data_IF_690596673567
#
_entry.id   IF_690596673567
#
_cell.length_a   1.000
_cell.length_b   1.000
_cell.length_c   1.000
_cell.angle_alpha   90.00
_cell.angle_beta   90.00
_cell.angle_gamma   90.00
#
_symmetry.space_group_name_H-M   'P 1'
#
loop_
_entity.id
_entity.type
_entity.pdbx_description
1 polymer ?
#
# COMPACT_ATOMS: atom_id res chain seq x y z
N UNK A 1 10.84 9.66 5.80
CA UNK A 1 9.72 9.48 5.01
C UNK A 1 10.05 8.17 4.45
N UNK A 2 9.63 7.05 4.35
CA UNK A 2 9.50 5.85 4.46
C UNK A 2 9.05 5.73 2.89
N UNK A 3 9.18 4.98 1.87
CA UNK A 3 8.54 4.60 0.61
C UNK A 3 8.04 3.22 0.43
N UNK A 4 6.75 3.12 0.28
CA UNK A 4 6.39 1.77 0.18
C UNK A 4 5.34 1.56 -1.03
N UNK A 5 5.76 -0.14 -1.59
CA UNK A 5 4.94 -0.22 -2.89
C UNK A 5 3.91 -1.26 -2.84
N UNK A 6 3.16 -1.34 -2.84
CA UNK A 6 1.44 -2.32 -2.54
C UNK A 6 1.44 -2.72 -3.73
N UNK A 7 0.40 -3.88 -3.98
CA UNK A 7 0.29 -4.38 -5.27
C UNK A 7 1.24 -5.70 -5.27
N UNK A 8 2.22 -6.01 -4.60
CA UNK A 8 3.63 -7.10 -4.86
C UNK A 8 2.51 -8.66 -4.49
N UNK A 9 2.86 -9.55 -5.26
CA UNK A 9 2.34 -10.65 -5.74
C UNK A 9 3.21 -11.08 -4.04
N UNK A 10 1.03 -12.30 -3.11
CA UNK A 10 1.51 -12.78 -2.83
C UNK A 10 1.23 -11.34 -1.59
N UNK A 11 1.38 -10.19 -1.57
CA UNK A 11 1.14 -9.26 -0.03
C UNK A 11 -0.34 -9.54 0.72
N UNK A 12 0.01 -9.72 1.43
CA UNK A 12 -1.29 -10.17 2.37
C UNK A 12 -1.90 -8.97 3.16
N UNK A 13 -2.70 -9.06 4.01
CA UNK A 13 -3.74 -8.08 4.63
C UNK A 13 -2.73 -7.92 6.36
N UNK A 14 -2.07 -9.28 6.49
CA UNK A 14 -1.44 -8.80 7.61
C UNK A 14 -0.18 -8.40 7.43
N UNK A 15 0.78 -8.95 6.21
CA UNK A 15 2.09 -8.25 6.17
C UNK A 15 1.49 -6.75 6.11
N UNK A 16 0.47 -5.87 5.69
CA UNK A 16 0.04 -4.81 5.53
C UNK A 16 -0.20 -4.30 6.78
N UNK A 17 -0.75 -4.87 7.50
CA UNK A 17 -1.11 -4.31 9.30
C UNK A 17 0.62 -4.09 10.22
N UNK A 18 1.25 -5.56 9.95
CA UNK A 18 2.52 -5.34 10.53
C UNK A 18 3.29 -4.29 9.49
N UNK A 19 3.32 -3.96 8.94
CA UNK A 19 4.08 -2.55 8.39
C UNK A 19 3.28 -1.43 8.82
N UNK A 20 2.41 -1.33 9.18
CA UNK A 20 2.03 -0.30 9.69
C UNK A 20 2.13 -0.17 11.29
N UNK A 21 2.42 -0.80 11.64
CA UNK A 21 2.39 -0.91 13.11
C UNK A 21 4.16 -0.92 13.50
N UNK A 22 4.84 -1.72 12.83
CA UNK A 22 6.22 -1.46 12.92
C UNK A 22 6.79 -0.08 12.65
N UNK A 23 6.20 0.98 10.92
CA UNK A 23 6.74 2.00 11.09
C UNK A 23 6.09 2.90 12.31
N UNK A 24 5.00 2.93 12.86
CA UNK A 24 4.47 3.26 14.05
C UNK A 24 5.41 3.24 15.18
N UNK A 25 5.89 2.15 15.17
CA UNK A 25 6.96 2.28 16.41
C UNK A 25 8.28 2.67 16.23
N UNK A 26 8.53 2.71 15.24
CA UNK A 26 9.73 3.34 14.45
C UNK A 26 9.56 5.01 14.69
N UNK A 27 8.78 5.54 15.12
CA UNK A 27 7.76 6.76 14.61
C UNK A 27 8.12 7.90 13.57
N UNK A 28 8.28 6.97 12.49
CA UNK A 28 8.57 7.58 11.11
C UNK A 28 7.72 9.17 10.90
N UNK A 29 8.28 10.38 10.40
CA UNK A 29 7.71 11.22 10.20
C UNK A 29 6.46 11.23 9.27
N UNK A 30 6.36 10.63 8.32
CA UNK A 30 5.39 10.40 7.15
C UNK A 30 6.23 8.89 5.70
N UNK A 31 4.83 8.89 5.04
CA UNK A 31 5.02 8.02 4.11
C UNK A 31 4.42 7.82 3.17
N UNK A 32 4.91 7.71 1.90
CA UNK A 32 4.39 7.60 0.58
C UNK A 32 4.28 6.01 0.07
N UNK A 33 2.92 6.54 -0.65
CA UNK A 33 2.43 5.06 -1.23
C UNK A 33 2.64 4.84 -3.04
N UNK A 34 3.08 3.76 -3.14
CA UNK A 34 3.52 3.74 -4.51
C UNK A 34 2.21 2.38 -5.43
N UNK A 35 2.06 2.38 -5.89
CA UNK A 35 0.99 1.53 -6.32
C UNK A 35 1.97 0.50 -7.41
N UNK A 36 1.90 -0.92 -7.46
CA UNK A 36 2.84 -1.58 -8.60
C UNK A 36 1.88 -1.49 -9.82
N UNK A 37 2.80 -0.87 -10.68
CA UNK A 37 2.51 -1.11 -12.20
C UNK A 37 3.42 -1.45 -13.26
N UNK A 38 3.20 -1.74 -14.48
CA UNK A 38 4.15 -2.10 -15.45
C UNK A 38 4.30 -1.22 -16.49
N UNK A 39 5.25 -1.29 -16.84
CA UNK A 39 5.60 -0.32 -17.65
C UNK A 39 6.41 -1.35 -19.05
N UNK A 40 6.54 -0.29 -20.46
CA UNK A 40 6.85 -1.06 -21.55
C UNK A 40 8.51 -1.65 -20.96
N UNK A 41 8.95 -2.33 -22.12
CA UNK A 41 10.44 -2.72 -21.82
C UNK A 41 11.47 -2.62 -20.56
N UNK A 42 10.03 -3.36 -19.40
CA UNK A 42 10.56 -3.87 -18.29
C UNK A 42 10.26 -5.62 -18.08
N UNK A 43 11.37 -5.82 -17.34
CA UNK A 43 10.99 -7.67 -16.76
C UNK A 43 9.61 -7.90 -16.47
N UNK A 44 8.92 -7.00 -15.91
CA UNK A 44 7.66 -6.77 -15.09
C UNK A 44 6.49 -7.16 -16.40
N UNK A 45 7.11 -6.47 -17.51
CA UNK A 45 6.21 -6.57 -18.86
C UNK A 45 6.01 -7.97 -19.55
N UNK A 46 7.08 -8.88 -19.32
CA UNK A 46 7.37 -10.38 -20.40
C UNK A 46 6.92 -11.03 -19.20
N UNK A 47 6.50 -10.64 -17.30
CA UNK A 47 5.79 -11.80 -16.84
C UNK A 47 4.19 -11.17 -16.85
N UNK A 48 3.86 -10.45 -17.06
CA UNK A 48 2.63 -9.72 -17.14
C UNK A 48 2.06 -10.28 -18.43
N UNK A 49 2.10 -9.79 -19.44
CA UNK A 49 2.21 -10.64 -20.70
C UNK A 49 2.45 -12.43 -21.16
N UNK A 50 2.69 -13.39 -20.25
CA UNK A 50 3.06 -14.51 -19.64
C UNK A 50 1.90 -15.09 -19.04
N UNK A 51 1.41 -14.08 -18.27
CA UNK A 51 0.38 -13.96 -17.30
C UNK A 51 1.07 -14.71 -15.86
N UNK A 52 2.33 -14.79 -15.79
CA UNK A 52 2.72 -14.99 -14.35
C UNK A 52 2.44 -13.43 -13.24
N UNK A 53 2.44 -12.31 -14.06
CA UNK A 53 1.93 -11.46 -12.91
C UNK A 53 0.47 -10.77 -13.76
N UNK A 54 -0.13 -10.08 -12.48
CA UNK A 54 -1.14 -9.40 -13.05
C UNK A 54 -1.25 -8.16 -12.02
N UNK A 55 -1.30 -7.19 -12.25
CA UNK A 55 -1.66 -5.86 -11.23
C UNK A 55 -2.74 -6.12 -10.66
N UNK A 56 -2.97 -5.51 -9.62
CA UNK A 56 -4.10 -5.26 -8.89
C UNK A 56 -5.13 -4.07 -9.36
N UNK A 57 -6.45 -4.41 -9.16
CA UNK A 57 -7.70 -3.48 -9.57
C UNK A 57 -7.38 -2.38 -8.32
N UNK A 58 -7.99 -1.30 -8.81
CA UNK A 58 -7.96 0.38 -8.03
C UNK A 58 -9.05 -0.65 -6.66
N UNK A 59 -10.21 -1.57 -6.69
CA UNK A 59 -10.79 -1.99 -5.80
C UNK A 59 -9.80 -2.65 -4.87
N UNK A 60 -8.94 -3.73 -5.25
CA UNK A 60 -8.30 -4.00 -4.45
C UNK A 60 -7.06 -3.73 -4.05
N UNK A 61 -6.22 -2.51 -4.66
CA UNK A 61 -5.74 -1.51 -3.96
C UNK A 61 -5.86 -0.49 -3.20
N UNK A 62 -7.35 -0.33 -3.11
CA UNK A 62 -8.13 0.34 -2.23
C UNK A 62 -8.11 -0.37 -0.91
N UNK A 63 -8.70 -0.95 -0.79
CA UNK A 63 -8.66 -1.97 0.06
C UNK A 63 -7.34 -2.77 1.04
N UNK A 64 -6.20 -2.62 0.37
CA UNK A 64 -4.56 -2.29 1.02
C UNK A 64 -4.74 -1.24 1.47
N UNK A 65 -4.71 -0.01 0.87
CA UNK A 65 -4.57 1.24 1.32
C UNK A 65 -5.47 1.16 2.38
N UNK A 66 -6.23 1.02 2.98
CA UNK A 66 -7.50 1.17 3.93
C UNK A 66 -7.09 0.21 5.01
N UNK A 67 -6.71 -0.94 5.03
CA UNK A 67 -5.73 -2.31 5.44
C UNK A 67 -4.68 -1.21 6.77
N UNK A 68 -3.78 -0.64 5.73
CA UNK A 68 -2.83 -0.46 6.22
C UNK A 68 -2.85 0.97 7.11
N UNK A 69 -3.91 2.23 6.33
CA UNK A 69 -4.05 3.41 7.19
C UNK A 69 -4.90 3.16 8.76
N UNK A 70 -5.89 1.87 8.45
CA UNK A 70 -6.28 1.85 10.09
C UNK A 70 -5.22 1.01 10.73
N UNK A 71 -4.52 0.76 10.84
CA UNK A 71 -2.99 0.25 11.58
C UNK A 71 -1.78 1.49 11.95
N UNK A 72 -1.68 2.55 10.89
CA UNK A 72 -1.09 3.55 11.12
C UNK A 72 -1.55 4.54 11.98
N UNK A 73 -0.67 4.74 12.98
CA UNK A 73 -0.35 5.60 14.12
C UNK A 73 -0.59 7.12 13.20
N UNK A 74 -1.92 7.50 13.97
CA UNK A 74 -2.25 9.09 13.31
C UNK A 74 -1.69 10.43 13.37
N UNK A 75 -0.37 10.17 13.90
CA UNK A 75 0.80 11.31 13.99
C UNK A 75 1.77 10.74 12.48
N UNK A 76 1.50 10.30 11.97
CA UNK A 76 2.20 9.60 10.76
C UNK A 76 1.72 10.40 9.53
N UNK A 77 2.85 11.61 9.04
CA UNK A 77 1.73 12.02 7.57
C UNK A 77 1.33 11.33 6.29
N UNK A 78 0.56 11.18 6.20
CA UNK A 78 0.58 10.50 4.68
C UNK A 78 0.88 11.34 3.68
N UNK A 79 1.74 11.41 2.72
CA UNK A 79 2.55 12.47 1.88
C UNK A 79 1.44 11.75 0.59
N UNK A 80 1.21 10.61 0.22
CA UNK A 80 0.76 10.28 -0.70
C UNK A 80 0.12 8.89 -0.33
N UNK A 81 -1.27 8.90 -1.31
CA UNK A 81 -2.13 7.98 -1.21
C UNK A 81 -1.75 6.85 -2.48
N UNK A 82 -1.60 7.24 -3.67
CA UNK A 82 -1.36 6.51 -4.64
C UNK A 82 -0.52 6.77 -6.03
N UNK A 83 0.05 6.18 -6.49
CA UNK A 83 1.08 6.96 -7.43
C UNK A 83 0.52 7.06 -8.66
N UNK A 84 0.71 7.83 -9.96
CA UNK A 84 0.57 8.32 -11.14
C UNK A 84 1.72 7.81 -11.62
N UNK A 85 1.57 7.13 -12.90
CA UNK A 85 2.49 6.32 -13.71
C UNK A 85 2.85 7.77 -14.64
N UNK A 86 4.26 7.99 -14.32
CA UNK A 86 4.48 9.46 -15.06
C UNK A 86 4.90 9.32 -16.15
N UNK A 87 5.02 7.89 -17.14
CA UNK A 87 5.65 7.80 -18.22
C UNK A 87 4.18 7.39 -18.34
N UNK A 88 2.95 7.63 -18.78
CA UNK A 88 1.91 7.45 -19.09
C UNK A 88 1.66 6.78 -20.64
N UNK A 89 2.75 6.97 -21.63
CA UNK A 89 2.84 6.74 -22.65
C UNK A 89 3.90 5.21 -22.78
N UNK A 90 4.26 5.26 -21.32
CA UNK A 90 5.19 3.40 -21.63
C UNK A 90 4.18 2.64 -20.95
N UNK A 91 2.99 3.15 -19.59
CA UNK A 91 1.97 2.23 -19.08
C UNK A 91 1.45 1.35 -19.92
N UNK A 92 1.77 -0.03 -19.34
CA UNK A 92 1.15 -1.16 -19.55
C UNK A 92 -0.16 -1.27 -19.10
N UNK A 93 -0.28 -1.64 -17.72
CA UNK A 93 -1.00 -2.11 -16.81
C UNK A 93 -1.02 -1.45 -15.34
N UNK A 94 -1.17 -1.04 -14.31
CA UNK A 94 -3.11 -1.18 -14.65
C UNK A 94 -3.41 0.36 -15.31
N UNK A 95 -4.69 0.13 -16.06
CA UNK A 95 -4.62 1.52 -16.84
C UNK A 95 -5.29 2.68 -16.02
N UNK A 96 -5.72 2.56 -14.41
CA UNK A 96 -5.99 3.54 -12.93
C UNK A 96 -5.15 3.94 -12.91
N UNK A 97 -4.05 3.71 -12.98
CA UNK A 97 -2.68 4.85 -12.31
C UNK A 97 -2.45 6.06 -13.47
N UNK A 98 -2.49 5.91 -14.65
CA UNK A 98 -2.59 7.29 -15.28
C UNK A 98 -3.63 8.31 -15.41
N UNK A 99 -4.42 8.30 -14.41
CA UNK A 99 -5.61 8.64 -13.67
C UNK A 99 -5.04 9.44 -12.63
N UNK A 100 -4.90 10.97 -12.30
CA UNK A 100 -4.15 11.63 -11.51
C UNK A 100 -4.95 11.95 -10.46
N UNK A 101 -6.43 11.87 -10.31
CA UNK A 101 -7.55 12.26 -9.19
C UNK A 101 -8.28 10.94 -9.19
N UNK A 102 -8.51 10.14 -9.89
CA UNK A 102 -9.42 9.11 -9.63
C UNK A 102 -9.07 7.98 -8.21
N UNK A 103 -7.92 7.71 -8.54
CA UNK A 103 -7.44 6.54 -7.01
C UNK A 103 -7.53 7.14 -5.84
N UNK A 104 -7.40 8.68 -6.06
CA UNK A 104 -6.92 9.12 -4.39
C UNK A 104 -8.86 9.36 -4.09
N UNK A 105 -9.59 10.00 -5.00
CA UNK A 105 -11.21 10.00 -4.87
C UNK A 105 -11.71 8.61 -4.60
N UNK A 106 -11.49 7.41 -5.08
CA UNK A 106 -11.43 5.87 -4.61
C UNK A 106 -11.45 5.58 -3.32
N UNK A 107 -10.39 5.90 -2.88
CA UNK A 107 -9.73 5.80 -1.71
C UNK A 107 -10.52 6.41 -0.56
N UNK A 108 -10.61 7.92 -0.66
CA UNK A 108 -11.42 8.56 0.00
C UNK A 108 -13.21 8.32 0.41
N UNK A 109 -13.74 7.82 -0.72
CA UNK A 109 -14.87 7.44 -1.03
C UNK A 109 -15.34 6.05 -0.26
N UNK A 110 -13.86 5.16 -0.23
CA UNK A 110 -14.09 4.06 0.19
C UNK A 110 -14.05 3.98 1.72
N UNK A 111 -13.22 4.60 2.79
CA UNK A 111 -12.92 5.19 3.53
C UNK A 111 -13.82 5.57 4.34
N UNK A 112 -14.67 6.52 3.55
CA UNK A 112 -15.86 7.40 4.23
C UNK A 112 -16.87 6.01 4.19
N UNK A 113 -17.43 5.60 3.04
CA UNK A 113 -18.36 4.33 3.01
C UNK A 113 -17.91 3.01 3.52
N UNK A 114 -17.07 2.97 4.24
CA UNK A 114 -16.75 1.74 5.17
C UNK A 114 -16.76 2.49 6.82
N UNK A 115 -16.94 3.68 7.30
CA UNK A 115 -16.42 4.77 7.95
C UNK A 115 -15.12 4.45 9.14
N UNK A 116 -13.74 4.33 8.08
CA UNK A 116 -13.22 3.96 8.35
C UNK A 116 -11.99 4.94 8.37
N UNK A 117 -10.86 5.04 9.21
CA UNK A 117 -9.87 6.11 8.91
C UNK A 117 -8.39 5.76 9.84
N UNK A 118 -7.39 6.87 9.08
CA UNK A 118 -6.18 6.43 9.94
C UNK A 118 -5.77 6.24 11.57
N UNK A 119 -5.61 5.01 11.76
CA UNK A 119 -5.13 4.70 13.42
C UNK A 119 -6.71 4.37 13.92
N UNK A 120 -7.73 3.95 12.77
CA UNK A 120 -9.06 3.54 13.54
C UNK A 120 -8.55 2.25 14.50
N UNK A 121 -7.93 1.56 14.02
CA UNK A 121 -7.47 0.34 14.99
C UNK A 121 -6.18 0.47 15.13
N UNK A 122 -5.21 1.32 14.89
CA UNK A 122 -4.13 1.77 15.87
C UNK A 122 -4.33 1.61 17.60
N UNK A 123 -3.22 0.60 18.30
CA UNK A 123 -3.36 0.67 19.15
C UNK A 123 -1.90 0.96 19.72
N UNK A 124 -1.48 2.27 20.54
CA UNK A 124 -0.53 2.67 21.16
C UNK A 124 0.17 1.84 22.32
N UNK A 125 1.25 1.78 22.04
CA UNK A 125 2.05 1.09 23.19
C UNK A 125 1.77 -0.40 23.67
N UNK A 126 1.58 -0.97 22.74
CA UNK A 126 1.47 -3.04 23.21
C UNK A 126 3.23 -3.11 22.60
N UNK A 127 4.39 -3.43 23.86
CA UNK A 127 5.25 -4.31 23.74
C UNK A 127 5.04 -5.61 22.77
N UNK A 128 5.99 -5.32 21.53
CA UNK A 128 5.69 -6.65 21.24
C UNK A 128 6.61 -7.94 22.07
N UNK A 129 5.81 -8.96 22.06
CA UNK A 129 7.00 -10.61 22.44
C UNK A 129 7.26 -10.80 21.42
N UNK A 130 8.76 -10.36 21.60
CA UNK A 130 9.89 -11.10 20.66
C UNK A 130 9.57 -12.42 21.90
N UNK A 131 9.19 -13.14 20.91
CA UNK A 131 9.14 -14.81 21.28
C UNK A 131 11.14 -15.21 20.75
N UNK A 132 11.65 -15.18 21.32
CA UNK A 132 13.08 -15.43 21.34
C UNK A 132 12.68 -17.10 21.60
N UNK A 133 12.47 -18.03 20.37
CA UNK A 133 12.92 -19.18 20.19
C UNK A 133 14.06 -19.49 20.40
N UNK A 134 15.32 -18.92 21.43
CA UNK A 134 16.22 -19.71 21.34
C UNK A 134 16.53 -21.42 22.00
N UNK A 135 16.84 -22.17 21.11
CA UNK A 135 16.21 -23.55 22.13
C UNK A 135 17.20 -24.60 20.88
N UNK A 136 18.70 -24.88 21.06
CA UNK A 136 19.40 -25.99 20.82
C UNK A 136 19.25 -27.21 20.29
#
# INVERSE_FOLDING_TARGET
CVHLMFGLPGETDAQLRETAELLSELGVDGVKLHNLHVLKNTPLEQLYRQGGFAPVSLEAYTRKVAVFLEHLAPEIAIHRLAAVASRWDELVAPEWTREKMRPMQFIEDHLTAANTWQGRLWQPGLPKRHTQQGGI
#
